data_IF_128283349319
#
_entry.id   IF_128283349319
#
_cell.length_a   1.000
_cell.length_b   1.000
_cell.length_c   1.000
_cell.angle_alpha   90.00
_cell.angle_beta   90.00
_cell.angle_gamma   90.00
#
_symmetry.space_group_name_H-M   'P 1'
#
loop_
_entity.id
_entity.type
_entity.pdbx_description
1 polymer ?
#
# COMPACT_ATOMS: atom_id res chain seq x y z
N UNK A 1 22.02 -20.31 -27.71
CA UNK A 1 20.99 -18.79 -27.64
C UNK A 1 20.62 -19.62 -26.13
N UNK A 2 21.51 -19.34 -25.01
CA UNK A 2 21.48 -19.75 -23.76
C UNK A 2 19.81 -19.17 -23.19
N UNK A 3 19.29 -20.09 -22.70
CA UNK A 3 18.09 -19.23 -22.18
C UNK A 3 17.91 -18.45 -20.59
N UNK A 4 17.68 -17.13 -20.62
CA UNK A 4 18.12 -16.57 -19.34
C UNK A 4 16.44 -16.31 -18.82
N UNK A 5 16.38 -16.49 -17.28
CA UNK A 5 15.88 -16.41 -16.33
C UNK A 5 15.34 -15.38 -15.84
N UNK A 6 14.32 -14.58 -16.64
CA UNK A 6 13.64 -13.38 -15.96
C UNK A 6 13.04 -13.55 -14.60
N UNK A 7 13.46 -12.96 -13.81
CA UNK A 7 13.02 -14.03 -12.67
C UNK A 7 11.38 -13.29 -12.43
N UNK A 8 10.37 -12.62 -13.08
CA UNK A 8 9.06 -12.34 -13.72
C UNK A 8 8.30 -12.92 -14.49
N UNK A 9 8.93 -13.56 -15.42
CA UNK A 9 8.31 -14.20 -16.53
C UNK A 9 8.62 -15.58 -17.35
N UNK A 10 9.69 -15.72 -16.65
CA UNK A 10 10.96 -17.50 -16.90
C UNK A 10 11.15 -17.39 -18.11
N UNK A 11 11.93 -18.36 -18.64
CA UNK A 11 12.62 -18.64 -19.43
C UNK A 11 12.43 -18.50 -20.90
N UNK A 12 12.86 -17.32 -21.67
CA UNK A 12 13.16 -16.88 -22.56
C UNK A 12 14.53 -16.71 -23.11
N UNK A 13 14.86 -17.46 -24.85
CA UNK A 13 15.79 -16.37 -25.89
C UNK A 13 15.02 -15.16 -25.95
N UNK A 14 16.11 -14.40 -26.09
CA UNK A 14 16.04 -13.12 -26.10
C UNK A 14 16.99 -12.31 -27.36
N UNK A 15 16.78 -11.93 -28.23
CA UNK A 15 17.43 -11.30 -29.35
C UNK A 15 18.39 -9.89 -29.03
N UNK A 16 19.36 -9.78 -28.59
CA UNK A 16 20.60 -8.72 -28.03
C UNK A 16 20.46 -7.46 -28.26
N UNK A 17 19.59 -7.26 -29.12
CA UNK A 17 19.63 -5.91 -30.23
C UNK A 17 18.46 -5.33 -29.39
N UNK A 18 17.34 -5.85 -28.65
CA UNK A 18 16.39 -5.09 -28.41
C UNK A 18 16.48 -5.52 -26.62
N UNK A 19 17.43 -6.68 -25.77
CA UNK A 19 17.52 -6.51 -24.54
C UNK A 19 17.98 -5.52 -24.03
N UNK A 20 17.69 -4.31 -22.87
CA UNK A 20 18.27 -3.79 -21.93
C UNK A 20 19.33 -4.83 -21.09
N UNK A 21 19.41 -5.53 -21.74
CA UNK A 21 20.70 -6.20 -20.50
C UNK A 21 21.90 -6.20 -21.06
N UNK A 22 23.00 -5.42 -20.48
CA UNK A 22 24.50 -5.54 -20.66
C UNK A 22 25.16 -6.56 -19.95
N UNK A 23 25.37 -7.63 -20.66
CA UNK A 23 26.14 -8.87 -20.55
C UNK A 23 27.40 -8.75 -20.11
N UNK A 24 28.07 -7.64 -20.67
CA UNK A 24 29.33 -7.44 -20.37
C UNK A 24 29.51 -6.76 -19.19
N UNK A 25 28.19 -6.22 -18.36
CA UNK A 25 28.09 -5.71 -17.13
C UNK A 25 29.51 -6.50 -15.85
N UNK A 26 29.91 -6.24 -15.25
CA UNK A 26 30.84 -7.03 -13.98
C UNK A 26 29.82 -6.56 -13.12
N UNK A 27 30.10 -7.78 -12.29
CA UNK A 27 29.14 -7.55 -10.99
C UNK A 27 29.83 -6.46 -9.82
N UNK A 28 29.00 -5.58 -9.43
CA UNK A 28 29.44 -4.57 -8.36
C UNK A 28 29.80 -5.18 -7.03
N UNK A 29 31.01 -5.00 -6.53
CA UNK A 29 31.84 -5.65 -5.34
C UNK A 29 30.59 -5.19 -4.28
N UNK A 30 30.73 -6.29 -2.86
CA UNK A 30 29.61 -6.40 -2.21
C UNK A 30 28.91 -6.82 -2.28
N UNK A 31 28.18 -7.13 -3.66
CA UNK A 31 26.92 -7.89 -4.05
C UNK A 31 26.92 -9.28 -3.66
N UNK A 32 26.22 -9.80 -2.91
CA UNK A 32 25.85 -11.40 -2.64
C UNK A 32 24.75 -11.80 -3.50
N UNK A 33 24.89 -13.40 -4.41
CA UNK A 33 24.18 -13.61 -5.28
C UNK A 33 23.78 -15.01 -4.72
N UNK A 34 22.51 -14.77 -4.82
CA UNK A 34 22.04 -16.35 -4.56
C UNK A 34 22.72 -17.14 -5.47
N UNK A 35 22.12 -18.26 -4.97
CA UNK A 35 22.79 -19.91 -5.42
C UNK A 35 21.51 -19.85 -6.76
N UNK A 36 21.84 -20.49 -8.07
CA UNK A 36 20.36 -20.40 -8.89
C UNK A 36 19.81 -22.02 -8.57
N UNK A 37 18.22 -20.97 -8.82
CA UNK A 37 17.19 -21.77 -8.75
C UNK A 37 16.57 -22.24 -7.18
N UNK A 38 16.68 -21.51 -6.32
CA UNK A 38 15.78 -21.51 -4.99
C UNK A 38 15.39 -19.63 -4.92
N UNK A 39 14.38 -20.12 -4.15
CA UNK A 39 13.57 -18.89 -3.71
C UNK A 39 14.31 -17.73 -3.42
N UNK A 40 14.76 -16.82 -3.52
CA UNK A 40 15.33 -15.87 -3.28
C UNK A 40 15.10 -14.99 -1.97
N UNK A 41 15.32 -15.41 -0.40
CA UNK A 41 15.66 -14.67 0.73
C UNK A 41 16.00 -13.44 0.87
N UNK A 42 15.91 -12.31 1.66
CA UNK A 42 16.98 -11.35 1.92
C UNK A 42 18.46 -11.32 2.00
N UNK A 43 18.66 -13.14 2.86
CA UNK A 43 19.40 -13.32 3.89
C UNK A 43 20.79 -13.83 2.57
N UNK A 44 20.21 -14.22 1.25
CA UNK A 44 20.59 -15.20 0.30
C UNK A 44 21.00 -14.19 -0.82
N UNK A 45 20.90 -12.71 -0.91
CA UNK A 45 21.79 -11.80 -2.28
C UNK A 45 20.52 -11.83 -2.88
N UNK A 46 21.05 -11.24 -4.00
CA UNK A 46 20.06 -10.81 -5.26
C UNK A 46 20.75 -11.73 -6.23
N UNK A 47 19.53 -12.02 -7.00
CA UNK A 47 19.86 -12.75 -8.14
C UNK A 47 20.62 -12.02 -8.89
N UNK A 48 21.76 -13.53 -10.19
CA UNK A 48 22.90 -13.03 -10.79
C UNK A 48 22.94 -12.02 -11.47
N UNK A 49 21.49 -11.70 -12.24
CA UNK A 49 21.45 -10.58 -13.60
C UNK A 49 20.91 -9.85 -12.94
N UNK A 50 20.62 -9.55 -11.73
CA UNK A 50 19.92 -8.31 -11.05
C UNK A 50 20.48 -6.41 -11.80
N UNK A 51 22.14 -6.66 -11.93
CA UNK A 51 23.00 -5.88 -12.37
C UNK A 51 23.16 -5.45 -13.90
N UNK A 52 22.56 -6.52 -14.42
CA UNK A 52 22.80 -6.53 -16.15
C UNK A 52 21.73 -6.11 -16.70
N UNK A 53 20.59 -6.04 -15.70
CA UNK A 53 19.53 -5.58 -17.03
C UNK A 53 19.05 -3.84 -16.41
N UNK A 54 18.07 -3.45 -17.93
CA UNK A 54 17.47 -2.10 -17.60
C UNK A 54 16.41 -2.61 -17.88
N UNK A 55 15.39 -2.49 -16.73
CA UNK A 55 14.11 -3.05 -16.75
C UNK A 55 13.09 -1.96 -17.25
N UNK A 56 13.33 -1.30 -17.13
CA UNK A 56 12.28 0.26 -17.30
C UNK A 56 13.14 1.51 -18.06
N UNK A 57 12.08 1.30 -19.10
CA UNK A 57 12.39 2.33 -20.48
C UNK A 57 12.52 4.26 -19.30
N UNK A 58 11.58 4.69 -18.23
CA UNK A 58 11.75 5.33 -17.97
C UNK A 58 10.75 5.35 -16.80
N UNK A 59 10.65 6.54 -15.91
CA UNK A 59 10.15 6.33 -14.79
C UNK A 59 8.83 7.64 -14.28
N UNK A 60 7.68 7.33 -13.77
CA UNK A 60 7.23 8.29 -13.48
C UNK A 60 7.05 8.51 -12.08
N UNK A 61 6.98 9.68 -11.71
CA UNK A 61 6.72 10.52 -10.50
C UNK A 61 5.92 11.24 -10.24
N UNK A 62 5.63 11.53 -8.61
CA UNK A 62 4.76 12.30 -8.25
C UNK A 62 4.55 12.15 -7.00
N UNK A 63 4.06 13.46 -6.11
CA UNK A 63 4.05 13.27 -5.00
C UNK A 63 2.25 13.75 -4.46
N UNK A 64 2.23 13.30 -3.49
CA UNK A 64 0.64 13.43 -3.23
C UNK A 64 0.91 14.26 -1.40
N UNK A 65 0.07 14.90 -1.15
CA UNK A 65 -0.24 15.35 0.24
C UNK A 65 -1.87 14.94 0.27
N UNK A 66 -2.34 14.49 1.54
CA UNK A 66 -3.37 14.72 2.16
C UNK A 66 -3.59 15.20 3.63
N UNK A 67 -5.12 15.88 3.82
CA UNK A 67 -5.31 16.05 5.36
C UNK A 67 -6.60 15.39 5.31
N UNK A 68 -6.52 14.70 6.19
CA UNK A 68 -8.01 13.99 7.11
C UNK A 68 -8.52 14.70 8.49
N UNK A 69 -9.70 14.14 8.87
CA UNK A 69 -10.00 14.65 10.02
C UNK A 69 -10.69 13.17 10.59
N UNK A 70 -10.01 12.61 11.84
CA UNK A 70 -10.74 11.55 12.72
C UNK A 70 -11.92 11.59 13.38
N UNK A 71 -12.70 10.78 13.69
CA UNK A 71 -13.87 10.35 14.81
C UNK A 71 -12.91 9.50 15.92
N UNK A 72 -12.32 10.22 17.06
CA UNK A 72 -11.92 9.19 17.77
C UNK A 72 -12.67 8.66 18.57
N UNK A 73 -13.82 8.67 19.04
CA UNK A 73 -14.97 7.79 19.34
C UNK A 73 -15.41 6.73 18.60
N UNK A 74 -15.78 6.82 17.09
CA UNK A 74 -16.00 6.41 16.18
C UNK A 74 -15.31 5.34 15.40
N UNK A 75 -14.21 5.80 15.22
CA UNK A 75 -12.99 5.08 13.86
C UNK A 75 -13.01 5.81 12.70
N UNK A 76 -14.60 6.61 12.59
CA UNK A 76 -14.32 7.43 11.26
C UNK A 76 -13.92 8.12 10.95
N UNK A 77 -13.36 8.56 9.73
CA UNK A 77 -12.74 9.69 9.09
C UNK A 77 -13.06 10.19 7.94
N UNK A 78 -13.06 11.74 7.49
CA UNK A 78 -13.07 12.67 6.28
C UNK A 78 -12.05 12.75 5.84
N UNK A 79 -11.38 12.44 4.08
CA UNK A 79 -10.28 13.70 3.40
C UNK A 79 -10.87 14.98 3.58
N UNK A 80 -10.39 15.72 3.57
CA UNK A 80 -10.76 16.97 3.72
C UNK A 80 -9.89 17.66 2.69
N UNK A 81 -8.90 17.57 2.48
CA UNK A 81 -8.03 17.85 1.11
C UNK A 81 -7.14 16.98 1.03
N UNK A 82 -7.05 16.53 -0.53
CA UNK A 82 -5.65 16.04 -1.41
C UNK A 82 -5.21 16.84 -2.49
N UNK A 83 -3.58 16.64 -2.43
CA UNK A 83 -3.12 17.89 -3.18
C UNK A 83 -2.08 16.99 -4.10
N UNK A 84 -1.95 16.55 -5.58
CA UNK A 84 -1.43 15.72 -6.33
C UNK A 84 -0.35 16.45 -7.04
N UNK A 85 0.78 16.17 -7.49
CA UNK A 85 1.52 16.32 -8.34
C UNK A 85 2.27 15.39 -8.83
N UNK A 86 1.65 15.08 -10.31
CA UNK A 86 2.53 14.05 -11.52
C UNK A 86 3.10 14.83 -12.36
N UNK A 87 3.80 14.13 -12.50
CA UNK A 87 5.02 14.27 -13.72
C UNK A 87 4.81 12.83 -14.70
N UNK A 88 4.07 13.54 -15.49
CA UNK A 88 3.48 12.88 -17.09
C UNK A 88 4.06 13.03 -18.50
N UNK A 89 5.34 13.70 -18.30
CA UNK A 89 5.94 14.22 -19.31
C UNK A 89 5.06 15.27 -19.88
N UNK A 90 5.04 15.73 -20.84
CA UNK A 90 4.40 16.08 -22.04
C UNK A 90 3.36 15.48 -22.32
N UNK A 91 2.03 15.92 -21.86
CA UNK A 91 0.54 14.93 -21.93
C UNK A 91 0.24 15.06 -23.11
N UNK A 92 -0.58 13.93 -23.41
CA UNK A 92 -1.30 14.16 -25.23
C UNK A 92 -2.36 14.53 -25.06
N UNK A 93 -3.12 14.35 -24.03
CA UNK A 93 -4.43 14.89 -23.35
C UNK A 93 -4.35 15.11 -21.91
N UNK A 94 -4.14 16.65 -21.70
CA UNK A 94 -3.62 16.62 -20.17
C UNK A 94 -5.32 16.20 -19.57
N UNK A 95 -6.82 16.22 -20.26
CA UNK A 95 -8.12 15.87 -19.53
C UNK A 95 -8.31 14.27 -19.10
N UNK A 96 -7.46 13.30 -20.16
CA UNK A 96 -7.87 12.07 -19.70
C UNK A 96 -6.76 11.61 -18.75
N UNK A 97 -5.58 12.35 -18.64
CA UNK A 97 -4.47 12.21 -17.91
C UNK A 97 -4.68 12.31 -16.67
N UNK A 98 -5.96 14.01 -16.27
CA UNK A 98 -5.90 14.09 -14.82
C UNK A 98 -6.75 13.13 -14.21
N UNK A 99 -7.84 12.79 -15.29
CA UNK A 99 -9.06 11.51 -14.99
C UNK A 99 -8.62 10.40 -14.67
N UNK A 100 -7.19 9.82 -15.01
CA UNK A 100 -6.47 8.63 -14.74
C UNK A 100 -5.75 8.84 -13.69
N UNK A 101 -5.21 10.02 -13.05
CA UNK A 101 -4.34 10.62 -11.45
C UNK A 101 -5.38 10.04 -10.68
N UNK A 102 -6.86 11.04 -10.93
CA UNK A 102 -8.15 11.40 -10.15
C UNK A 102 -8.61 9.92 -9.93
N UNK A 103 -8.74 8.87 -10.97
CA UNK A 103 -9.39 7.70 -10.20
C UNK A 103 -8.21 6.48 -9.86
N UNK A 104 -7.30 6.70 -9.96
CA UNK A 104 -6.30 6.03 -9.51
C UNK A 104 -5.60 6.39 -7.88
N UNK A 105 -5.34 7.64 -7.89
CA UNK A 105 -5.76 7.82 -6.81
C UNK A 105 -7.21 7.67 -5.70
N UNK A 106 -8.24 7.82 -6.02
CA UNK A 106 -9.08 7.23 -5.46
C UNK A 106 -9.13 5.97 -5.12
N UNK A 107 -9.22 4.76 -5.99
CA UNK A 107 -9.18 3.52 -6.03
C UNK A 107 -7.68 3.21 -5.08
N UNK A 108 -6.62 3.99 -5.18
CA UNK A 108 -5.59 4.02 -3.74
C UNK A 108 -6.06 3.81 -2.38
N UNK A 109 -6.94 4.99 -2.28
CA UNK A 109 -7.46 5.44 -1.12
C UNK A 109 -8.01 4.42 -0.73
N UNK A 110 -8.90 3.70 -1.48
CA UNK A 110 -9.93 2.84 -1.09
C UNK A 110 -9.26 1.77 -0.80
N UNK A 111 -8.50 1.48 -1.41
CA UNK A 111 -7.49 0.02 -1.25
C UNK A 111 -6.72 0.30 0.35
N UNK A 112 -6.43 1.27 0.61
CA UNK A 112 -5.61 1.51 1.44
C UNK A 112 -6.36 2.12 2.95
N UNK A 113 -7.42 2.11 2.82
CA UNK A 113 -8.48 2.87 3.91
C UNK A 113 -10.04 2.15 3.93
N UNK A 114 -10.40 1.52 3.13
CA UNK A 114 -11.92 1.12 3.60
C UNK A 114 -12.25 -0.16 2.68
N UNK A 115 -11.58 -0.61 2.05
CA UNK A 115 -11.45 -2.15 0.71
C UNK A 115 -10.80 -2.82 1.72
N UNK A 116 -11.45 -3.57 2.18
CA UNK A 116 -11.61 -5.19 2.92
C UNK A 116 -12.11 -5.99 2.33
N UNK A 117 -11.32 -7.46 2.12
CA UNK A 117 -11.50 -8.36 1.56
C UNK A 117 -11.72 -9.73 3.57
N UNK A 118 -12.79 -9.57 3.46
CA UNK A 118 -12.70 -10.86 4.69
C UNK A 118 -13.05 -12.42 3.96
N UNK A 119 -12.52 -13.70 4.90
CA UNK A 119 -12.96 -14.66 4.30
C UNK A 119 -12.93 -15.69 5.96
N UNK A 120 -13.29 -16.97 5.54
CA UNK A 120 -13.43 -17.44 6.95
C UNK A 120 -12.36 -18.39 7.43
N UNK A 121 -11.46 -17.45 8.33
CA UNK A 121 -10.48 -17.55 8.64
C UNK A 121 -10.41 -17.90 10.44
N UNK A 122 -9.19 -17.54 11.03
CA UNK A 122 -9.41 -18.21 12.78
C UNK A 122 -10.13 -16.67 13.00
N UNK A 123 -10.11 -15.86 12.92
CA UNK A 123 -10.80 -14.48 13.50
C UNK A 123 -12.12 -14.06 12.90
N UNK A 124 -12.60 -14.73 11.91
CA UNK A 124 -13.92 -14.96 11.88
C UNK A 124 -14.74 -16.13 11.37
N UNK A 125 -14.85 -16.65 12.63
CA UNK A 125 -15.15 -17.76 12.97
C UNK A 125 -16.95 -18.32 12.74
N UNK A 126 -17.45 -16.65 12.82
CA UNK A 126 -18.76 -16.38 11.87
C UNK A 126 -19.27 -16.65 10.45
N UNK A 127 -18.02 -16.51 9.54
CA UNK A 127 -18.56 -16.88 8.53
C UNK A 127 -18.05 -18.67 8.15
N UNK A 128 -19.32 -19.42 7.86
CA UNK A 128 -19.10 -20.96 7.44
C UNK A 128 -19.33 -21.22 5.76
N UNK A 129 -18.81 -22.25 5.36
CA UNK A 129 -17.36 -23.03 5.63
C UNK A 129 -16.12 -21.94 5.81
N UNK A 130 -15.29 -22.91 6.50
CA UNK A 130 -14.32 -22.07 6.45
C UNK A 130 -13.37 -22.22 4.72
N UNK A 131 -12.37 -21.15 4.76
CA UNK A 131 -11.89 -20.69 3.54
C UNK A 131 -13.27 -19.84 2.69
N UNK A 132 -14.21 -19.79 3.04
CA UNK A 132 -15.22 -18.97 2.28
C UNK A 132 -15.16 -17.33 2.34
N UNK A 133 -14.98 -16.88 1.27
CA UNK A 133 -15.46 -15.37 1.07
C UNK A 133 -16.43 -14.96 1.21
N UNK A 134 -16.38 -13.93 2.34
CA UNK A 134 -18.04 -13.01 2.85
C UNK A 134 -17.94 -11.80 2.24
N UNK A 135 -16.91 -11.26 1.56
CA UNK A 135 -17.49 -10.03 1.11
C UNK A 135 -17.08 -10.18 -0.79
N UNK A 136 -18.30 -10.75 -0.89
CA UNK A 136 -18.78 -11.23 -2.37
C UNK A 136 -19.77 -10.56 -3.21
N UNK A 137 -19.67 -9.16 -2.76
CA UNK A 137 -20.78 -8.16 -3.45
C UNK A 137 -20.46 -6.64 -2.67
N UNK A 138 -21.43 -5.91 -3.30
CA UNK A 138 -21.35 -4.20 -3.08
C UNK A 138 -21.75 -3.82 -1.75
N UNK A 139 -22.66 -4.95 -1.14
CA UNK A 139 -23.29 -5.08 0.18
C UNK A 139 -22.36 -5.29 1.08
N UNK A 140 -20.82 -6.07 1.41
CA UNK A 140 -20.30 -6.37 1.94
C UNK A 140 -18.64 -6.15 2.07
N UNK A 141 -18.52 -5.66 0.64
CA UNK A 141 -17.14 -4.95 0.16
C UNK A 141 -17.23 -3.48 -0.61
N UNK A 142 -16.83 -2.50 0.13
CA UNK A 142 -17.04 -1.46 0.18
C UNK A 142 -16.18 -0.67 -0.35
N UNK A 143 -16.10 -0.32 -1.75
CA UNK A 143 -15.48 0.33 -2.92
C UNK A 143 -15.51 2.48 -2.38
N UNK A 144 -14.94 3.22 -2.43
CA UNK A 144 -15.35 4.69 -2.43
C UNK A 144 -16.44 5.12 -2.92
N UNK A 145 -17.09 5.65 -2.47
CA UNK A 145 -18.46 6.34 -2.55
C UNK A 145 -18.18 8.31 -3.06
N UNK A 146 -19.42 8.97 -3.68
CA UNK A 146 -19.01 10.27 -3.54
C UNK A 146 -18.63 11.03 -2.51
N UNK A 147 -19.13 10.20 -1.41
CA UNK A 147 -19.06 11.10 0.36
C UNK A 147 -17.56 10.95 0.40
N UNK A 148 -17.01 9.70 0.04
CA UNK A 148 -15.38 9.56 0.28
C UNK A 148 -14.24 10.28 -0.27
N UNK A 149 -14.67 11.02 -1.65
CA UNK A 149 -13.82 11.67 -2.02
C UNK A 149 -13.06 13.12 -1.45
N UNK A 150 -12.35 13.36 -1.65
CA UNK A 150 -11.58 14.89 -0.79
C UNK A 150 -12.13 15.76 -1.00
N UNK A 151 -12.65 16.81 0.08
CA UNK A 151 -13.93 17.91 -0.31
C UNK A 151 -12.86 18.98 -1.23
N UNK A 152 -12.00 18.61 -1.01
CA UNK A 152 -10.76 19.64 -1.79
C UNK A 152 -9.98 18.71 -2.72
N UNK A 153 -9.90 18.65 -3.90
CA UNK A 153 -8.87 17.61 -4.56
C UNK A 153 -8.32 18.44 -5.58
N UNK A 154 -6.96 18.66 -5.81
CA UNK A 154 -6.41 19.14 -6.26
C UNK A 154 -5.54 18.69 -6.99
N UNK A 155 -5.58 18.47 -8.52
CA UNK A 155 -4.29 17.66 -9.58
C UNK A 155 -3.92 18.34 -10.29
N UNK A 156 -2.17 18.79 -10.08
CA UNK A 156 -1.71 18.96 -11.34
C UNK A 156 -0.38 18.31 -12.03
N UNK A 157 -0.59 18.96 -13.58
CA UNK A 157 0.68 18.10 -13.86
C UNK A 157 1.59 18.86 -13.79
N UNK A 158 3.03 18.34 -13.80
CA UNK A 158 4.23 19.13 -13.43
C UNK A 158 5.03 19.42 -15.09
N UNK A 159 4.89 20.50 -15.75
CA UNK A 159 5.27 21.38 -16.57
C UNK A 159 6.71 21.22 -17.16
N UNK A 160 7.21 20.97 -17.87
CA UNK A 160 8.50 21.41 -18.93
C UNK A 160 9.71 20.21 -18.66
N UNK A 161 8.86 18.72 -18.53
CA UNK A 161 9.46 17.61 -18.32
C UNK A 161 9.38 16.75 -19.31
N UNK A 162 10.02 16.94 -20.59
CA UNK A 162 10.65 16.05 -21.85
C UNK A 162 11.09 14.61 -21.32
N UNK A 163 10.47 13.71 -21.98
CA UNK A 163 10.93 12.36 -21.81
C UNK A 163 11.17 12.21 -23.71
N UNK A 164 12.41 12.02 -23.55
CA UNK A 164 13.30 12.10 -25.10
C UNK A 164 12.88 10.67 -25.57
N UNK A 165 12.32 9.92 -24.81
CA UNK A 165 12.43 7.90 -25.14
C UNK A 165 11.12 7.57 -25.93
N UNK A 166 9.88 8.49 -25.20
CA UNK A 166 8.25 8.01 -25.28
C UNK A 166 7.92 8.66 -26.54
N UNK A 167 6.78 8.63 -26.88
CA UNK A 167 5.99 8.89 -28.43
C UNK A 167 5.56 10.38 -27.50
N UNK A 168 6.03 11.25 -28.71
CA UNK A 168 5.81 12.68 -27.63
C UNK A 168 5.98 13.86 -26.42
N UNK A 169 6.94 12.55 -26.00
CA UNK A 169 7.45 13.19 -24.73
C UNK A 169 6.55 12.72 -23.57
N UNK A 170 5.66 11.54 -23.72
CA UNK A 170 4.76 11.68 -22.71
C UNK A 170 5.21 10.31 -21.87
N UNK A 171 4.21 9.87 -20.85
CA UNK A 171 4.70 9.12 -19.88
C UNK A 171 3.25 8.37 -19.26
N UNK A 172 3.58 7.26 -19.12
CA UNK A 172 2.49 6.49 -18.73
C UNK A 172 1.86 6.75 -17.64
N UNK A 173 0.79 7.19 -17.24
CA UNK A 173 -0.35 7.43 -16.56
C UNK A 173 -1.21 6.87 -15.43
N UNK A 174 -1.45 5.48 -15.76
CA UNK A 174 -2.24 5.03 -15.36
C UNK A 174 -2.31 4.04 -13.93
N UNK A 175 -1.24 3.52 -13.87
CA UNK A 175 -0.81 3.04 -12.47
C UNK A 175 -0.52 3.93 -11.60
N UNK A 176 0.74 4.59 -11.66
CA UNK A 176 1.72 4.84 -10.98
C UNK A 176 0.56 6.12 -10.08
N UNK A 177 -0.22 6.69 -9.98
CA UNK A 177 -0.74 7.42 -9.07
C UNK A 177 -1.99 6.65 -8.51
N UNK A 178 -2.30 5.57 -8.17
CA UNK A 178 -2.34 4.29 -7.47
C UNK A 178 -1.96 4.85 -6.01
N UNK A 179 -0.61 4.68 -5.89
CA UNK A 179 0.37 4.38 -4.55
C UNK A 179 -0.08 5.89 -3.94
N UNK A 180 -0.42 7.01 -4.74
CA UNK A 180 -0.53 8.26 -4.35
C UNK A 180 -1.67 8.42 -3.49
N UNK A 181 -2.41 7.66 -3.47
CA UNK A 181 -3.68 7.60 -2.42
C UNK A 181 -3.38 6.76 -1.24
N UNK A 182 -2.36 6.26 -0.75
CA UNK A 182 -1.76 6.00 0.59
C UNK A 182 -1.56 7.19 1.48
N UNK A 183 -1.32 8.62 0.97
CA UNK A 183 -1.36 9.67 1.47
C UNK A 183 -2.47 9.58 2.46
N UNK A 184 -3.65 9.18 2.32
CA UNK A 184 -4.65 9.32 3.31
C UNK A 184 -4.28 8.48 4.04
N UNK A 185 -3.80 7.13 3.67
CA UNK A 185 -3.43 6.02 5.08
C UNK A 185 -2.52 6.91 6.21
N UNK A 186 -1.92 7.50 5.38
CA UNK A 186 -0.63 8.09 6.22
C UNK A 186 -1.03 9.33 7.54
N UNK A 187 -1.92 10.27 6.52
CA UNK A 187 -2.93 11.03 7.49
C UNK A 187 -3.26 10.18 8.19
N UNK A 188 -4.12 9.52 8.47
CA UNK A 188 -4.91 8.91 9.56
C UNK A 188 -3.71 8.47 10.47
N UNK A 189 -2.67 7.90 10.40
CA UNK A 189 -1.78 7.02 11.20
C UNK A 189 -1.13 8.54 11.77
N UNK A 190 -0.72 9.59 11.23
CA UNK A 190 -0.95 10.67 12.21
C UNK A 190 -1.62 11.20 12.57
N UNK A 191 -3.00 11.50 12.55
CA UNK A 191 -4.12 11.92 13.39
C UNK A 191 -4.29 10.67 14.65
N UNK A 192 -3.86 9.53 14.16
CA UNK A 192 -4.02 8.51 15.64
C UNK A 192 -3.10 8.50 16.32
N UNK A 193 -2.24 8.95 16.24
CA UNK A 193 -0.65 9.33 16.34
C UNK A 193 -0.59 10.58 17.74
N UNK A 194 -1.30 11.60 17.12
CA UNK A 194 -1.69 12.67 17.66
C UNK A 194 -3.16 12.29 18.71
N UNK A 195 -3.80 11.81 18.66
CA UNK A 195 -4.70 11.08 19.43
C UNK A 195 -4.15 10.28 20.69
N UNK A 196 -3.48 9.45 20.65
CA UNK A 196 -2.53 8.47 21.77
C UNK A 196 -1.80 8.97 22.18
N UNK A 197 -1.07 9.92 21.67
CA UNK A 197 -0.43 10.66 22.80
C UNK A 197 -1.36 11.84 23.79
N UNK A 198 -2.51 12.58 23.34
CA UNK A 198 -3.49 12.95 24.32
C UNK A 198 -3.58 12.12 24.92
N UNK A 199 -3.82 10.90 25.07
CA UNK A 199 -4.28 9.94 26.21
C UNK A 199 -3.11 9.19 26.68
N UNK A 200 -1.63 9.37 26.41
CA UNK A 200 -0.59 9.16 26.95
C UNK A 200 0.11 8.35 26.63
N UNK A 201 -0.26 8.02 25.41
CA UNK A 201 0.87 6.72 24.65
C UNK A 201 1.61 7.09 23.44
N UNK A 202 2.65 7.48 23.66
CA UNK A 202 3.30 8.28 22.23
C UNK A 202 4.22 7.47 22.10
N UNK A 203 3.99 5.85 22.39
CA UNK A 203 4.96 4.84 21.56
C UNK A 203 4.77 4.62 19.95
N UNK A 204 5.91 3.49 19.77
CA UNK A 204 5.51 3.29 17.79
C UNK A 204 4.06 2.53 17.94
N UNK A 205 3.68 2.22 16.78
CA UNK A 205 2.50 1.50 16.67
C UNK A 205 2.86 0.95 15.41
N UNK A 206 2.46 -0.33 15.24
CA UNK A 206 1.81 -0.86 13.92
C UNK A 206 0.39 -0.50 13.70
N UNK A 207 0.12 0.26 12.48
CA UNK A 207 -0.78 0.31 11.73
C UNK A 207 -1.58 -0.95 10.24
N UNK A 208 -2.19 -1.39 10.25
CA UNK A 208 -1.60 -2.50 9.33
C UNK A 208 -2.97 -1.80 7.78
N UNK A 209 -2.83 -1.57 6.71
CA UNK A 209 -3.44 -1.33 6.22
C UNK A 209 -5.00 -2.72 5.44
N UNK A 210 -5.90 -2.55 5.28
CA UNK A 210 -6.62 -1.22 4.94
C UNK A 210 -7.26 -0.48 6.80
N UNK A 211 -7.21 0.74 6.52
CA UNK A 211 -6.71 1.36 7.83
C UNK A 211 -8.94 1.75 7.66
N UNK A 212 -9.30 0.84 8.11
CA UNK A 212 -10.81 0.49 8.67
C UNK A 212 -11.26 1.26 9.79
N UNK A 213 -12.47 1.59 9.70
CA UNK A 213 -13.15 2.50 10.97
C UNK A 213 -12.50 1.59 12.45
N UNK A 214 -12.64 0.54 12.24
CA UNK A 214 -12.76 -0.33 13.45
C UNK A 214 -10.93 -0.13 14.04
N UNK A 215 -10.06 -0.46 12.59
CA UNK A 215 -8.24 -0.22 13.23
C UNK A 215 -8.17 0.94 13.58
N UNK A 216 -8.83 2.32 12.96
CA UNK A 216 -8.55 3.55 13.97
C UNK A 216 -9.09 3.63 15.30
N UNK A 217 -10.09 3.45 15.22
CA UNK A 217 -10.73 3.22 16.76
C UNK A 217 -9.95 2.36 18.08
N UNK A 218 -9.77 1.49 17.47
CA UNK A 218 -9.15 0.60 18.24
C UNK A 218 -7.34 1.02 18.47
N UNK A 219 -6.81 1.56 17.93
CA UNK A 219 -5.80 2.40 17.87
C UNK A 219 -5.57 3.87 18.60
N UNK A 220 -6.95 4.52 18.78
CA UNK A 220 -6.80 5.69 19.22
C UNK A 220 -6.34 5.23 20.95
N UNK A 221 -6.42 3.84 21.75
CA UNK A 221 -6.29 3.88 23.07
C UNK A 221 -6.90 5.23 23.86
N UNK A 222 -8.09 5.10 24.04
CA UNK A 222 -8.77 5.71 25.20
C UNK A 222 -8.77 4.56 26.41
N UNK A 223 -9.54 5.37 27.24
CA UNK A 223 -10.00 4.12 28.32
C UNK A 223 -11.28 3.31 27.75
N UNK A 224 -11.74 3.39 26.73
CA UNK A 224 -12.66 2.37 26.46
C UNK A 224 -12.36 1.69 25.29
N UNK A 225 -11.33 1.86 24.59
CA UNK A 225 -10.66 1.07 23.29
C UNK A 225 -9.68 -0.17 24.60
N UNK A 226 -9.20 0.66 25.28
CA UNK A 226 -8.41 -0.26 26.25
C UNK A 226 -9.30 -1.16 27.05
N UNK A 227 -10.44 -1.19 27.59
CA UNK A 227 -11.17 -1.92 27.86
C UNK A 227 -11.89 -3.47 27.02
N UNK A 228 -11.95 -2.66 25.59
CA UNK A 228 -12.46 -3.73 24.59
C UNK A 228 -11.17 -4.47 24.60
N UNK A 229 -10.10 -3.98 24.13
CA UNK A 229 -9.21 -4.87 24.22
C UNK A 229 -8.79 -6.02 25.20
N UNK A 230 -8.87 -5.32 25.98
CA UNK A 230 -8.59 -5.99 27.39
C UNK A 230 -9.37 -7.30 27.58
N UNK A 231 -11.04 -6.88 27.64
CA UNK A 231 -11.71 -8.42 27.58
C UNK A 231 -11.73 -8.68 26.44
N UNK A 232 -11.14 -8.65 25.15
CA UNK A 232 -11.03 -9.38 23.84
C UNK A 232 -9.99 -10.69 24.33
N UNK A 233 -8.85 -10.16 24.94
CA UNK A 233 -7.86 -10.82 24.84
C UNK A 233 -8.00 -11.95 26.45
N UNK A 234 -8.52 -11.11 27.42
CA UNK A 234 -9.26 -12.39 28.70
C UNK A 234 -10.28 -13.52 27.79
N UNK A 235 -10.93 -13.06 27.02
CA UNK A 235 -12.15 -14.12 26.54
C UNK A 235 -11.18 -15.65 25.52
N UNK A 236 -10.21 -14.92 25.32
CA UNK A 236 -9.72 -16.13 24.45
C UNK A 236 -9.13 -17.28 24.53
N UNK A 237 -8.90 -17.58 26.06
CA UNK A 237 -8.49 -18.54 26.61
C UNK A 237 -7.32 -19.37 26.71
N UNK A 238 -6.10 -18.51 26.20
CA UNK A 238 -4.57 -18.56 26.03
C UNK A 238 -4.25 -18.61 27.56
N UNK A 239 -3.19 -19.68 27.70
CA UNK A 239 -2.34 -19.50 28.80
C UNK A 239 -1.28 -18.32 29.31
N UNK A 240 -1.27 -17.27 30.31
CA UNK A 240 -0.94 -16.23 30.43
C UNK A 240 1.13 -16.44 30.41
N UNK A 241 1.43 -16.81 29.24
CA UNK A 241 3.04 -17.08 29.40
C UNK A 241 3.97 -15.94 28.13
N UNK A 242 2.81 -15.45 27.37
CA UNK A 242 3.63 -14.92 26.09
C UNK A 242 2.55 -13.31 26.27
N UNK A 243 2.33 -12.85 27.46
CA UNK A 243 1.59 -11.65 28.02
C UNK A 243 2.71 -10.26 28.88
N UNK A 244 3.93 -11.06 28.26
CA UNK A 244 5.52 -10.38 28.74
C UNK A 244 5.69 -9.31 27.20
N UNK A 245 4.86 -8.25 27.22
CA UNK A 245 5.38 -7.04 26.72
C UNK A 245 4.57 -6.24 25.39
N UNK A 246 4.09 -6.82 25.23
CA UNK A 246 2.71 -5.89 23.96
C UNK A 246 0.67 -5.87 24.52
N UNK A 247 0.67 -5.38 25.91
CA UNK A 247 -0.32 -4.60 25.84
C UNK A 247 -1.40 -4.17 24.61
N UNK A 248 -2.41 -3.82 25.66
CA UNK A 248 -3.17 -3.25 24.25
C UNK A 248 -3.15 -2.04 23.32
N UNK A 249 -2.19 -1.46 22.95
CA UNK A 249 -0.70 -0.49 22.68
C UNK A 249 -0.51 -1.04 21.07
N UNK A 250 -0.59 -2.40 21.54
CA UNK A 250 0.28 -3.50 19.88
C UNK A 250 -1.50 -4.15 19.51
N UNK A 251 -2.44 -4.31 20.10
CA UNK A 251 -3.40 -4.93 19.74
C UNK A 251 -3.84 -4.49 18.17
N UNK A 252 -4.22 -5.59 16.93
CA UNK A 252 -4.35 -5.20 15.76
C UNK A 252 -5.74 -6.22 15.97
N UNK A 253 -6.75 -5.80 15.12
CA UNK A 253 -7.35 -6.75 14.53
C UNK A 253 -6.77 -7.64 13.53
N UNK A 254 -6.36 -8.81 14.01
CA UNK A 254 -6.30 -9.56 12.43
C UNK A 254 -6.90 -10.07 11.36
N UNK A 255 -6.39 -9.65 10.42
CA UNK A 255 -7.61 -9.46 9.06
C UNK A 255 -6.99 -10.21 8.24
N UNK A 256 -7.68 -11.03 7.43
CA UNK A 256 -7.35 -11.49 6.27
C UNK A 256 -7.10 -11.11 4.93
N UNK A 257 -5.43 -11.13 4.90
CA UNK A 257 -5.28 -10.21 3.78
C UNK A 257 -5.29 -10.78 2.37
#
# INVERSE_FOLDING_TARGET
>A
MERIDLSAHGFFTLDDARCGYDFTKPKPDGVKVAPAATAVTEADGVPENSWKGQPFNYFTQGVAFSQVEIDVLTGNHKTIRSDCLVDVGSSINPSIDIGQIEGAFIQGMGWSTMEEVVYADDDHTWVRPRARMFTTGPGTYKIPAFNDVPETFNVSLQQDVDNPFAVHSSKAVGEPPFFLGSSVFYAIKDAVQSARRSFGNAGYFEMRMPATSERIRLHCCDAIARAAIDKACSGAGGSSESAESGGAETYQPQGSY
#
